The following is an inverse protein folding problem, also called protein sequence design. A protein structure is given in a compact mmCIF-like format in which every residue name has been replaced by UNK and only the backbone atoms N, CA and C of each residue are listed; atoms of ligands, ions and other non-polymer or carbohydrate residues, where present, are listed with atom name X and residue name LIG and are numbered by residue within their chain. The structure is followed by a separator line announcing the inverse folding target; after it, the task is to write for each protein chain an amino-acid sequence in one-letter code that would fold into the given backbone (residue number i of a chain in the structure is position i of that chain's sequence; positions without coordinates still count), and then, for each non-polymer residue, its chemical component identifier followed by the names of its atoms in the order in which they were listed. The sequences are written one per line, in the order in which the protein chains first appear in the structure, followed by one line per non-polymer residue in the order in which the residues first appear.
data_IF_239374000881
#
_entry.id   IF_239374000881
#
_cell.length_a   1.000
_cell.length_b   1.000
_cell.length_c   1.000
_cell.angle_alpha   90.00
_cell.angle_beta   90.00
_cell.angle_gamma   90.00
#
_symmetry.space_group_name_H-M   'P 1'
#
loop_
_entity.id
_entity.type
_entity.pdbx_description
1 polymer ?
#
# COMPACT_ATOMS: atom_id res chain seq x y z
N UNK A 1 5.43 -4.02 -34.33
CA UNK A 1 5.96 -2.71 -34.43
C UNK A 1 7.63 -3.01 -33.49
N UNK A 2 8.42 -2.48 -34.01
CA UNK A 2 9.94 -2.59 -33.49
C UNK A 2 10.56 -1.31 -33.52
N UNK A 3 11.59 -0.92 -32.06
CA UNK A 3 12.60 0.96 -32.78
C UNK A 3 13.21 -0.11 -32.05
N UNK A 4 14.82 0.70 -32.70
CA UNK A 4 15.57 0.32 -32.12
C UNK A 4 16.41 1.27 -31.06
N UNK A 5 16.01 2.74 -31.12
CA UNK A 5 15.75 3.76 -30.19
C UNK A 5 14.86 4.16 -29.36
N UNK A 6 13.87 4.75 -29.91
CA UNK A 6 12.88 5.03 -29.02
C UNK A 6 11.74 4.75 -30.60
N UNK A 7 10.60 4.81 -29.29
CA UNK A 7 8.77 3.91 -29.64
C UNK A 7 7.73 5.71 -29.08
N UNK A 8 7.70 6.10 -29.58
CA UNK A 8 6.89 7.32 -29.31
C UNK A 8 5.61 7.16 -29.87
N UNK A 9 4.36 6.91 -28.80
CA UNK A 9 3.11 7.42 -29.62
C UNK A 9 1.94 8.11 -28.80
N UNK A 10 1.26 9.00 -29.34
CA UNK A 10 0.76 9.70 -28.56
C UNK A 10 -0.99 9.97 -29.38
N UNK A 11 -1.90 10.44 -28.94
CA UNK A 11 -3.10 10.27 -29.04
C UNK A 11 -3.74 11.54 -28.84
N UNK A 12 -4.88 12.11 -29.65
CA UNK A 12 -5.30 13.59 -29.04
C UNK A 12 -6.59 13.29 -28.16
N UNK A 13 -7.23 12.12 -28.35
CA UNK A 13 -8.06 11.79 -27.31
C UNK A 13 -7.74 10.91 -26.25
N UNK A 14 -8.42 9.47 -26.87
CA UNK A 14 -8.35 8.16 -26.21
C UNK A 14 -6.89 7.30 -26.88
N UNK A 15 -6.73 6.31 -26.01
CA UNK A 15 -5.79 5.40 -27.27
C UNK A 15 -6.22 3.94 -25.96
N UNK A 16 -6.65 3.14 -26.38
CA UNK A 16 -7.37 1.73 -25.45
C UNK A 16 -6.65 0.18 -25.72
N UNK A 17 -5.85 -0.39 -25.14
CA UNK A 17 -5.06 -1.50 -25.17
C UNK A 17 -6.22 -2.63 -24.84
N UNK A 18 -6.99 -3.44 -25.37
CA UNK A 18 -7.73 -5.05 -25.00
C UNK A 18 -6.63 -6.09 -25.86
N UNK A 19 -6.78 -7.15 -24.84
CA UNK A 19 -5.90 -8.12 -24.60
C UNK A 19 -6.73 -9.02 -24.91
N UNK A 20 -6.99 -10.68 -25.48
CA UNK A 20 -8.05 -11.35 -24.98
C UNK A 20 -7.36 -12.55 -24.30
N UNK A 21 -5.93 -12.53 -24.01
CA UNK A 21 -5.45 -13.38 -22.88
C UNK A 21 -4.25 -12.62 -22.15
N UNK A 22 -3.16 -12.13 -22.36
CA UNK A 22 -1.94 -11.84 -21.62
C UNK A 22 -1.40 -10.41 -21.87
N UNK A 23 -1.04 -9.67 -21.60
CA UNK A 23 -0.50 -8.27 -21.78
C UNK A 23 0.53 -8.02 -20.58
N UNK A 24 1.80 -8.19 -21.03
CA UNK A 24 3.11 -8.08 -20.33
C UNK A 24 3.44 -6.70 -20.54
N UNK A 25 4.44 -6.09 -19.60
CA UNK A 25 5.09 -5.03 -19.76
C UNK A 25 6.59 -5.04 -19.22
N UNK A 26 7.56 -5.24 -19.76
CA UNK A 26 8.85 -5.15 -19.09
C UNK A 26 9.87 -4.14 -19.45
N UNK A 27 10.20 -3.50 -18.23
CA UNK A 27 11.20 -2.28 -18.70
C UNK A 27 12.73 -2.61 -17.79
N UNK A 28 13.84 -2.26 -18.56
CA UNK A 28 15.09 -2.26 -17.96
C UNK A 28 15.51 -1.07 -16.90
N UNK A 29 14.58 -0.12 -16.51
CA UNK A 29 14.97 0.56 -15.67
C UNK A 29 13.86 1.17 -15.09
N UNK A 30 13.07 2.38 -15.58
CA UNK A 30 12.35 2.49 -14.73
C UNK A 30 10.21 2.52 -15.62
N UNK A 31 9.75 2.42 -14.84
CA UNK A 31 8.24 2.74 -15.81
C UNK A 31 7.48 3.60 -14.77
N UNK A 32 7.18 4.66 -15.26
CA UNK A 32 6.63 5.78 -14.81
C UNK A 32 5.02 5.65 -15.43
N UNK A 33 4.12 6.00 -14.58
CA UNK A 33 2.51 6.16 -14.59
C UNK A 33 1.97 7.30 -14.13
N UNK A 34 1.36 8.32 -15.27
CA UNK A 34 1.57 9.93 -14.90
C UNK A 34 -0.31 10.15 -15.39
N UNK A 35 -1.13 10.48 -14.33
CA UNK A 35 -2.15 10.95 -14.81
C UNK A 35 -2.70 12.40 -14.08
N UNK A 36 -2.94 13.43 -14.66
CA UNK A 36 -2.95 14.53 -14.44
C UNK A 36 -4.39 15.18 -13.95
N UNK A 37 -5.24 14.94 -13.85
CA UNK A 37 -6.18 14.83 -13.81
C UNK A 37 -7.64 14.16 -12.75
N UNK A 38 -7.74 13.33 -12.99
CA UNK A 38 -9.44 12.43 -13.10
C UNK A 38 -8.70 11.15 -12.34
N UNK A 39 -7.79 10.62 -11.89
CA UNK A 39 -7.58 9.83 -11.18
C UNK A 39 -6.50 8.07 -11.93
N UNK A 40 -6.33 7.66 -11.05
CA UNK A 40 -6.03 6.06 -11.77
C UNK A 40 -6.79 5.18 -11.04
N UNK A 41 -6.91 3.73 -11.99
CA UNK A 41 -7.78 2.93 -11.14
C UNK A 41 -6.81 1.67 -11.56
N UNK A 42 -6.55 0.59 -10.77
CA UNK A 42 -6.29 -0.66 -10.64
C UNK A 42 -7.06 -1.53 -10.33
N UNK A 43 -7.97 -2.68 -11.22
CA UNK A 43 -8.90 -3.78 -10.81
C UNK A 43 -8.66 -4.73 -11.59
N UNK A 44 -8.82 -5.94 -10.45
CA UNK A 44 -8.80 -7.19 -10.90
C UNK A 44 -10.05 -7.94 -10.94
N UNK A 45 -11.36 -8.39 -11.87
CA UNK A 45 -12.13 -8.46 -11.47
C UNK A 45 -12.07 -10.17 -10.92
N UNK A 46 -11.50 -10.69 -10.93
CA UNK A 46 -10.98 -12.36 -10.38
C UNK A 46 -9.54 -12.27 -10.23
N UNK A 47 -9.22 -13.20 -9.18
CA UNK A 47 -8.31 -12.99 -8.81
C UNK A 47 -7.17 -12.46 -8.20
N UNK A 48 -5.93 -12.44 -7.54
CA UNK A 48 -4.84 -11.70 -6.32
C UNK A 48 -4.88 -10.61 -7.73
N UNK A 49 -4.44 -9.04 -6.74
CA UNK A 49 -3.53 -8.15 -7.33
C UNK A 49 -2.31 -8.01 -6.09
N UNK A 50 -1.35 -7.99 -7.07
CA UNK A 50 -0.02 -8.31 -6.38
C UNK A 50 1.04 -7.24 -6.66
N UNK A 51 1.75 -6.33 -5.32
CA UNK A 51 2.54 -5.71 -5.39
C UNK A 51 3.60 -5.67 -4.68
N UNK A 52 4.98 -5.24 -5.08
CA UNK A 52 6.10 -6.26 -4.26
C UNK A 52 7.25 -5.09 -5.08
N UNK A 53 8.16 -4.68 -4.04
CA UNK A 53 9.65 -4.25 -4.40
C UNK A 53 9.99 -5.20 -3.60
N UNK A 54 10.70 -5.88 -4.67
CA UNK A 54 11.68 -6.87 -3.82
C UNK A 54 12.84 -7.05 -3.39
N UNK A 55 13.51 -5.85 -3.84
CA UNK A 55 15.20 -5.66 -3.21
C UNK A 55 14.71 -4.20 -2.91
N UNK A 56 14.14 -3.51 -2.31
CA UNK A 56 14.09 -2.01 -2.01
C UNK A 56 12.52 -1.96 -1.32
N UNK A 57 12.42 -0.70 -0.65
CA UNK A 57 11.21 -0.02 -0.29
C UNK A 57 10.13 0.39 -1.21
N UNK A 58 8.68 0.41 -0.46
CA UNK A 58 7.99 0.39 -0.96
C UNK A 58 7.17 1.31 -0.02
N UNK A 59 6.46 2.57 -1.04
CA UNK A 59 5.99 4.14 -0.53
C UNK A 59 4.48 4.17 -0.99
N UNK A 60 3.42 4.41 0.00
CA UNK A 60 2.15 4.83 -0.34
C UNK A 60 2.12 6.27 -0.11
N UNK A 61 1.89 7.44 -0.57
CA UNK A 61 1.93 8.67 -0.04
C UNK A 61 0.25 9.23 -0.99
N UNK A 62 -0.30 9.87 0.23
CA UNK A 62 -1.84 10.99 -0.27
C UNK A 62 -1.22 11.99 0.07
N UNK A 63 -1.88 13.25 -0.02
CA UNK A 63 -2.42 14.43 0.29
C UNK A 63 -3.00 14.43 1.67
N UNK A 64 -4.27 13.60 1.19
CA UNK A 64 -5.44 13.55 2.22
C UNK A 64 -5.50 12.60 2.35
N UNK A 65 -6.54 11.36 2.47
CA UNK A 65 -6.24 10.10 3.53
C UNK A 65 -6.16 9.13 2.77
N UNK A 66 -5.71 7.96 2.82
CA UNK A 66 -4.96 6.46 2.68
C UNK A 66 -5.83 6.07 3.87
N UNK A 67 -6.86 5.01 2.82
CA UNK A 67 -7.97 4.04 2.98
C UNK A 67 -7.66 2.92 2.39
N UNK A 68 -7.51 2.06 3.64
CA UNK A 68 -7.39 0.62 3.68
C UNK A 68 -8.55 -0.50 4.21
N UNK A 69 -9.05 -0.90 3.01
CA UNK A 69 -10.18 -1.85 3.98
C UNK A 69 -10.55 -3.29 3.16
N UNK A 70 -10.68 -4.16 4.26
CA UNK A 70 -11.07 -5.88 3.67
C UNK A 70 -12.55 -5.61 4.10
N UNK A 71 -13.03 -6.02 3.12
CA UNK A 71 -14.87 -5.98 3.23
C UNK A 71 -15.43 -7.17 3.79
N UNK A 72 -14.72 -8.34 3.41
CA UNK A 72 -15.43 -9.86 3.91
C UNK A 72 -14.45 -10.58 4.83
N UNK A 73 -13.22 -9.99 5.14
CA UNK A 73 -12.26 -10.53 5.51
C UNK A 73 -11.39 -10.00 6.72
N UNK A 74 -9.82 -10.38 6.59
CA UNK A 74 -8.86 -9.40 7.43
C UNK A 74 -7.86 -8.71 6.52
N UNK A 75 -7.15 -7.99 7.69
CA UNK A 75 -5.91 -6.91 7.30
C UNK A 75 -4.97 -7.67 7.68
N UNK A 76 -3.91 -7.79 7.05
CA UNK A 76 -2.41 -8.74 7.72
C UNK A 76 -1.52 -7.53 7.46
N UNK A 77 -0.95 -7.21 8.86
CA UNK A 77 0.34 -6.03 8.94
C UNK A 77 1.69 -6.75 9.48
N UNK A 78 2.22 -7.26 8.46
CA UNK A 78 3.64 -7.70 9.26
C UNK A 78 4.58 -7.80 8.92
N UNK A 79 5.75 -7.32 9.80
CA UNK A 79 7.28 -6.99 9.84
C UNK A 79 7.86 -7.89 10.50
N UNK A 80 9.20 -7.85 10.57
CA UNK A 80 10.39 -8.50 11.03
C UNK A 80 10.92 -8.14 11.78
N UNK A 81 11.00 -6.87 12.03
CA UNK A 81 11.57 -6.02 12.87
C UNK A 81 10.60 -4.91 13.84
N UNK A 82 9.95 -4.29 13.27
CA UNK A 82 9.19 -3.27 13.81
C UNK A 82 7.82 -2.93 13.10
N UNK A 83 6.70 -2.30 13.68
CA UNK A 83 5.81 -2.00 13.36
C UNK A 83 5.50 -0.78 14.32
N UNK A 84 5.30 0.32 13.49
CA UNK A 84 5.14 1.88 13.83
C UNK A 84 3.84 2.34 13.68
N UNK A 85 3.26 2.53 14.23
CA UNK A 85 2.34 3.81 13.88
C UNK A 85 2.18 4.91 14.82
N UNK A 86 2.28 6.09 14.10
CA UNK A 86 2.16 7.60 14.59
C UNK A 86 1.37 8.38 14.04
N UNK A 87 0.66 9.01 15.19
CA UNK A 87 -0.33 9.74 14.56
C UNK A 87 -0.81 11.06 15.71
N UNK A 88 -0.45 12.69 15.41
CA UNK A 88 -0.01 13.79 16.31
C UNK A 88 0.50 13.54 17.46
N UNK A 89 1.53 12.72 17.23
CA UNK A 89 2.73 12.86 18.14
C UNK A 89 2.39 11.64 19.37
N UNK A 90 1.33 10.99 18.98
CA UNK A 90 1.02 9.55 20.17
C UNK A 90 1.77 8.36 18.74
N UNK A 91 1.65 7.49 19.90
CA UNK A 91 2.35 6.23 18.76
C UNK A 91 2.02 4.95 19.84
N UNK A 92 2.21 3.74 18.89
CA UNK A 92 2.12 2.15 19.51
C UNK A 92 3.12 1.69 18.35
N UNK A 93 4.17 1.36 19.17
CA UNK A 93 5.12 0.33 18.06
C UNK A 93 5.30 -1.11 18.91
N UNK A 94 5.13 -1.90 18.04
CA UNK A 94 5.60 -3.82 18.21
C UNK A 94 7.03 -3.56 17.89
N UNK A 95 7.69 -4.61 18.21
CA UNK A 95 9.29 -5.33 18.14
C UNK A 95 8.85 -6.63 18.78
N UNK A 96 10.75 -6.95 18.85
CA UNK A 96 10.46 -8.33 19.26
C UNK A 96 10.99 -7.95 20.92
N UNK A 97 11.06 -7.20 21.39
CA UNK A 97 11.59 -7.08 22.70
C UNK A 97 10.04 -6.32 23.79
N UNK A 98 9.29 -5.35 22.86
CA UNK A 98 8.39 -4.88 23.55
C UNK A 98 7.09 -4.63 22.65
N UNK A 99 5.86 -3.72 23.37
CA UNK A 99 5.13 -3.45 22.73
C UNK A 99 4.88 -2.17 23.57
N UNK A 100 5.08 -0.89 22.74
CA UNK A 100 4.88 0.41 23.58
C UNK A 100 3.84 1.54 22.86
N UNK A 101 3.09 1.70 23.58
CA UNK A 101 2.19 3.19 23.28
C UNK A 101 1.80 4.02 24.02
N UNK A 102 2.29 5.10 23.43
CA UNK A 102 2.40 6.62 24.41
C UNK A 102 1.92 7.76 23.79
N UNK A 103 1.63 8.96 24.63
CA UNK A 103 1.00 10.07 24.00
C UNK A 103 1.20 11.33 25.57
N UNK A 104 1.31 12.26 24.72
CA UNK A 104 1.26 13.48 25.60
C UNK A 104 0.13 13.84 26.45
N UNK A 105 -1.14 12.89 25.96
CA UNK A 105 -2.35 13.32 26.18
C UNK A 105 -3.03 12.77 26.77
N UNK A 106 -4.48 12.00 26.80
CA UNK A 106 -5.27 11.16 27.80
C UNK A 106 -4.51 9.81 27.37
N UNK A 107 -4.42 8.96 28.00
CA UNK A 107 -4.64 7.50 27.33
C UNK A 107 -5.95 6.67 28.11
N UNK A 108 -6.61 6.18 27.51
CA UNK A 108 -8.36 6.11 27.50
C UNK A 108 -8.11 4.29 27.25
N UNK A 109 -9.29 3.51 28.20
CA UNK A 109 -9.68 2.26 27.50
C UNK A 109 -11.09 2.17 28.24
N UNK A 110 -11.34 1.75 26.91
CA UNK A 110 -13.08 1.22 27.05
C UNK A 110 -13.23 0.01 27.07
N UNK A 111 -13.69 -1.05 27.85
CA UNK A 111 -13.77 -1.81 27.53
C UNK A 111 -15.19 -2.72 28.36
N UNK A 112 -15.81 -3.91 28.29
CA UNK A 112 -16.76 -4.52 29.08
C UNK A 112 -16.18 -5.24 29.99
N UNK A 113 -14.97 -5.81 30.06
CA UNK A 113 -13.92 -6.50 31.10
C UNK A 113 -12.44 -6.08 30.36
N UNK A 114 -11.72 -5.98 31.13
CA UNK A 114 -10.28 -5.13 31.07
C UNK A 114 -9.25 -6.30 31.98
N UNK A 115 -8.96 -7.28 31.32
CA UNK A 115 -7.95 -8.49 32.18
C UNK A 115 -6.39 -8.11 31.93
N UNK A 116 -5.39 -8.60 32.93
CA UNK A 116 -4.29 -8.42 32.67
C UNK A 116 -3.67 -9.82 33.29
N UNK A 117 -2.61 -10.44 32.61
CA UNK A 117 -1.88 -11.88 33.10
C UNK A 117 -0.64 -11.65 32.96
N UNK A 118 -0.04 -12.32 34.16
CA UNK A 118 1.33 -12.09 34.33
C UNK A 118 2.40 -12.80 33.26
N UNK A 119 2.08 -13.52 32.54
CA UNK A 119 2.84 -14.09 31.49
C UNK A 119 1.76 -14.43 30.11
N UNK A 120 2.04 -14.05 29.54
CA UNK A 120 2.09 -14.09 28.19
C UNK A 120 2.74 -15.61 27.10
#
# INVERSE_FOLDING_TARGET
MSASDNLIATAGKNADVSVAKNFFIGVGNTLSIFVRKLGMKLIANQGPITVQAQNDLMELLARKAITITSTEDEIKITAKKRITLNAGGSYITLDENRIESGTAGEYLTKAGYYGRLDKA
#
